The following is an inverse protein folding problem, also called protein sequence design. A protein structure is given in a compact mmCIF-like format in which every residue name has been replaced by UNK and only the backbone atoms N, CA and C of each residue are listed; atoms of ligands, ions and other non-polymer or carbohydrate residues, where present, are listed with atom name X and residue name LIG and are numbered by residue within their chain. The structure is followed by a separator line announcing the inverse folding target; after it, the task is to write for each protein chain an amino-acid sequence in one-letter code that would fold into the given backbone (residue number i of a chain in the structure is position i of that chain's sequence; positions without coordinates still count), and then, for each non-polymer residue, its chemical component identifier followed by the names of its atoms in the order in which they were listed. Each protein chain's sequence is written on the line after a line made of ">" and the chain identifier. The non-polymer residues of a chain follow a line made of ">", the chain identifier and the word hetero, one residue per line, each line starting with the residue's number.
data_IF_609793489575
#
_entry.id   IF_609793489575
#
_cell.length_a   1.000
_cell.length_b   1.000
_cell.length_c   1.000
_cell.angle_alpha   90.00
_cell.angle_beta   90.00
_cell.angle_gamma   90.00
#
_symmetry.space_group_name_H-M   'P 1'
#
loop_
_entity.id
_entity.type
_entity.pdbx_description
1 polymer ?
#
# COMPACT_ATOMS: atom_id res chain seq x y z
N UNK A 1 26.84 46.76 -31.18
CA UNK A 1 26.48 46.52 -29.64
C UNK A 1 26.02 45.23 -30.03
N UNK A 2 26.12 44.38 -29.75
CA UNK A 2 25.91 42.86 -30.24
C UNK A 2 25.59 42.56 -28.52
N UNK A 3 24.29 42.51 -28.74
CA UNK A 3 23.14 41.77 -27.25
C UNK A 3 23.41 40.48 -26.98
N UNK A 4 23.92 40.60 -25.53
CA UNK A 4 23.68 39.31 -25.19
C UNK A 4 22.93 38.58 -24.89
N UNK A 5 22.82 37.51 -25.45
CA UNK A 5 21.57 36.48 -25.15
C UNK A 5 21.52 35.97 -23.42
N UNK A 6 20.57 36.95 -23.31
CA UNK A 6 20.13 36.20 -21.93
C UNK A 6 19.45 34.66 -21.80
N UNK A 7 20.28 33.88 -21.31
CA UNK A 7 19.78 32.39 -21.19
C UNK A 7 18.11 32.65 -20.08
N UNK A 8 17.16 32.61 -20.66
CA UNK A 8 15.92 32.83 -19.73
C UNK A 8 16.76 31.08 -18.89
N UNK A 9 16.80 31.52 -17.58
CA UNK A 9 16.67 30.63 -16.60
C UNK A 9 15.48 29.54 -16.75
N UNK A 10 15.75 28.49 -17.47
CA UNK A 10 14.64 27.67 -17.56
C UNK A 10 14.05 27.40 -16.30
N UNK A 11 12.67 27.79 -15.56
CA UNK A 11 12.08 27.77 -14.29
C UNK A 11 11.98 26.45 -14.08
N UNK A 12 12.60 25.98 -13.22
CA UNK A 12 12.75 24.37 -13.11
C UNK A 12 11.54 24.02 -12.53
N UNK A 13 10.89 23.29 -13.01
CA UNK A 13 9.24 23.18 -12.63
C UNK A 13 9.50 22.20 -11.22
N UNK A 14 8.73 22.85 -10.28
CA UNK A 14 8.77 21.98 -9.09
C UNK A 14 8.48 20.51 -9.49
N UNK A 15 9.25 19.38 -8.68
CA UNK A 15 8.72 17.98 -8.97
C UNK A 15 7.75 17.61 -8.10
N UNK A 16 6.94 16.80 -9.14
CA UNK A 16 5.24 16.45 -8.62
C UNK A 16 5.62 15.61 -7.02
N UNK A 17 4.58 15.92 -6.23
CA UNK A 17 4.29 15.57 -5.10
C UNK A 17 4.30 13.69 -4.36
N UNK A 18 4.76 13.10 -4.18
CA UNK A 18 4.80 11.64 -3.57
C UNK A 18 5.95 10.70 -4.80
N UNK A 19 5.36 10.09 -5.37
CA UNK A 19 6.09 8.79 -6.04
C UNK A 19 6.41 9.11 -7.14
N UNK A 20 6.13 10.55 -7.77
CA UNK A 20 6.31 10.66 -9.14
C UNK A 20 7.00 11.82 -8.65
N UNK A 21 7.93 12.59 -8.11
CA UNK A 21 8.92 13.50 -8.20
C UNK A 21 9.76 12.93 -9.40
N UNK A 22 10.60 12.25 -10.00
CA UNK A 22 10.50 11.69 -10.85
C UNK A 22 10.24 10.63 -11.97
N UNK A 23 10.74 10.26 -13.24
CA UNK A 23 9.82 9.81 -13.99
C UNK A 23 9.39 8.51 -13.45
N UNK A 24 8.04 8.19 -14.16
CA UNK A 24 6.79 7.10 -13.51
C UNK A 24 7.23 5.64 -13.04
N UNK A 25 8.62 5.23 -13.81
CA UNK A 25 9.18 4.31 -14.12
C UNK A 25 10.54 3.58 -13.17
N UNK A 26 10.85 5.09 -12.15
CA UNK A 26 12.14 5.05 -11.56
C UNK A 26 11.39 5.08 -10.30
N UNK A 27 10.01 5.63 -9.85
CA UNK A 27 9.99 5.92 -8.25
C UNK A 27 9.32 4.42 -8.19
N UNK A 28 9.92 4.64 -6.52
CA UNK A 28 9.64 3.40 -5.97
C UNK A 28 8.62 3.10 -4.47
N UNK A 29 7.46 2.47 -4.14
CA UNK A 29 6.68 2.44 -3.32
C UNK A 29 6.53 1.46 -2.34
N UNK A 30 6.22 1.66 -1.48
CA UNK A 30 5.76 0.55 -0.04
C UNK A 30 5.20 -1.13 -0.86
N UNK A 31 5.59 -2.22 -1.19
CA UNK A 31 4.72 -3.40 -1.41
C UNK A 31 3.51 -3.16 -1.11
N UNK A 32 3.51 -3.10 0.44
CA UNK A 32 2.58 -3.47 1.82
C UNK A 32 2.06 -2.26 1.95
N UNK A 33 2.72 -1.27 2.54
CA UNK A 33 2.61 0.21 2.68
C UNK A 33 1.59 0.69 2.26
N UNK A 34 0.37 1.66 2.83
CA UNK A 34 -0.97 2.09 2.02
C UNK A 34 -0.79 3.29 1.37
N UNK A 35 0.20 3.99 1.63
CA UNK A 35 0.43 5.67 1.07
C UNK A 35 1.49 5.30 -0.18
N UNK A 36 1.79 6.26 -1.11
CA UNK A 36 2.54 6.85 -2.31
C UNK A 36 2.17 5.94 -3.23
N UNK A 37 0.77 6.60 -3.37
CA UNK A 37 -0.20 6.16 -4.67
C UNK A 37 -0.54 7.42 -5.20
N UNK A 38 0.11 8.12 -4.91
CA UNK A 38 0.21 9.62 -6.01
C UNK A 38 0.79 9.43 -7.13
N UNK A 39 0.09 9.73 -8.26
CA UNK A 39 0.84 9.67 -9.38
C UNK A 39 0.71 11.31 -10.50
N UNK A 40 1.31 11.46 -11.45
CA UNK A 40 0.78 12.90 -12.25
C UNK A 40 -0.15 12.48 -12.48
N UNK A 41 -0.74 13.93 -13.13
CA UNK A 41 -1.76 14.63 -13.62
C UNK A 41 -2.05 13.60 -14.80
N UNK A 42 -3.19 13.11 -15.12
CA UNK A 42 -3.70 11.99 -16.00
C UNK A 42 -2.74 11.04 -16.64
N UNK A 43 -2.08 10.64 -15.87
CA UNK A 43 -1.26 9.42 -15.51
C UNK A 43 -2.38 8.38 -15.17
N UNK A 44 -2.11 6.67 -15.58
CA UNK A 44 -3.24 5.57 -15.12
C UNK A 44 -2.15 4.74 -15.28
N UNK A 45 -2.13 4.30 -13.93
CA UNK A 45 -1.64 3.08 -14.12
C UNK A 45 -2.64 1.48 -13.26
N UNK A 46 -2.85 0.46 -14.41
CA UNK A 46 -3.59 -0.21 -13.78
C UNK A 46 -2.03 -1.22 -13.34
N UNK A 47 -2.88 -2.25 -12.25
CA UNK A 47 -1.45 -3.08 -11.43
C UNK A 47 -2.58 -4.07 -10.80
N UNK A 48 -1.72 -5.49 -10.49
CA UNK A 48 -1.99 -6.36 -9.84
C UNK A 48 -1.11 -6.32 -8.60
N UNK A 49 -1.62 -6.40 -7.43
CA UNK A 49 -1.57 -6.55 -6.16
C UNK A 49 -1.66 -8.00 -5.54
N UNK A 50 -0.81 -8.88 -4.55
CA UNK A 50 -0.77 -10.27 -4.43
C UNK A 50 -0.26 -10.66 -3.16
N UNK A 51 -0.82 -10.82 -2.26
CA UNK A 51 -0.63 -11.27 -1.16
C UNK A 51 -1.26 -13.20 -0.63
N UNK A 52 -0.13 -13.88 -0.70
CA UNK A 52 0.30 -15.38 -0.37
C UNK A 52 0.56 -15.26 1.39
N UNK A 53 -0.41 -15.42 2.56
CA UNK A 53 -0.23 -15.41 3.93
C UNK A 53 -0.30 -16.88 4.21
N UNK A 54 0.75 -17.58 4.68
CA UNK A 54 0.81 -18.59 5.46
C UNK A 54 0.92 -18.86 7.06
N UNK A 55 -0.32 -19.86 7.71
CA UNK A 55 -0.14 -19.80 9.05
C UNK A 55 0.43 -20.93 9.72
N UNK A 56 0.38 -21.30 10.94
CA UNK A 56 0.23 -22.87 11.41
C UNK A 56 -0.65 -23.58 11.35
N UNK A 57 -2.36 -23.16 10.77
CA UNK A 57 -3.37 -23.76 10.74
C UNK A 57 -4.00 -23.07 9.45
N UNK A 58 -3.46 -22.02 9.01
CA UNK A 58 -4.37 -21.16 7.78
C UNK A 58 -3.61 -21.20 6.61
N UNK A 59 -3.90 -20.34 5.69
CA UNK A 59 -3.23 -19.75 4.73
C UNK A 59 -4.78 -19.10 3.86
N UNK A 60 -4.37 -17.81 3.42
CA UNK A 60 -4.86 -16.79 2.48
C UNK A 60 -4.32 -16.63 1.47
N UNK A 61 -4.91 -16.50 0.34
CA UNK A 61 -4.52 -15.71 -1.10
C UNK A 61 -5.15 -14.99 -1.32
N UNK A 62 -5.12 -13.56 -1.46
CA UNK A 62 -5.19 -12.15 -1.90
C UNK A 62 -4.84 -11.63 -3.06
N UNK A 63 -5.87 -11.64 -4.22
CA UNK A 63 -5.45 -10.64 -5.51
C UNK A 63 -6.11 -9.56 -5.37
N UNK A 64 -5.78 -8.76 -5.96
CA UNK A 64 -6.24 -7.16 -5.81
C UNK A 64 -5.79 -6.64 -7.88
N UNK A 65 -6.88 -6.76 -8.47
CA UNK A 65 -6.62 -5.95 -9.43
C UNK A 65 -6.83 -4.86 -9.37
N UNK A 66 -6.58 -3.64 -9.48
CA UNK A 66 -6.40 -1.98 -9.15
C UNK A 66 -6.36 -1.00 -10.32
N UNK A 67 -6.16 -0.18 -10.12
CA UNK A 67 -6.22 0.94 -11.11
C UNK A 67 -5.79 2.36 -10.26
N UNK A 68 -4.75 2.84 -10.30
CA UNK A 68 -4.82 4.56 -10.21
C UNK A 68 -4.52 5.65 -11.26
N UNK A 69 -5.14 6.30 -10.76
CA UNK A 69 -5.90 7.70 -12.04
C UNK A 69 -5.30 9.08 -11.41
N UNK A 70 -4.38 9.54 -11.78
CA UNK A 70 -3.65 11.42 -11.33
C UNK A 70 -4.88 12.09 -11.72
N UNK A 71 -5.69 12.57 -10.88
CA UNK A 71 -6.70 13.76 -10.92
C UNK A 71 -6.06 15.00 -11.52
N UNK A 72 -5.02 15.35 -10.19
CA UNK A 72 -4.24 16.46 -10.42
C UNK A 72 -2.67 15.90 -10.35
N UNK A 73 -1.57 16.70 -10.18
CA UNK A 73 -0.41 16.60 -10.04
C UNK A 73 -0.37 15.94 -8.46
N UNK A 74 -1.35 16.75 -7.38
CA UNK A 74 -1.54 16.35 -5.81
C UNK A 74 -2.46 15.39 -5.32
N UNK A 75 -3.23 15.21 -6.39
CA UNK A 75 -4.75 14.42 -6.19
C UNK A 75 -4.48 13.03 -7.15
N UNK A 76 -4.35 11.96 -6.45
CA UNK A 76 -5.01 10.51 -6.96
C UNK A 76 -5.93 9.74 -6.59
N UNK A 77 -6.27 9.39 -7.34
CA UNK A 77 -7.31 8.22 -7.07
C UNK A 77 -7.45 6.69 -7.07
N UNK A 78 -8.01 5.60 -6.78
CA UNK A 78 -7.40 4.60 -7.01
C UNK A 78 -8.72 3.40 -6.47
N UNK A 79 -9.27 2.66 -7.33
CA UNK A 79 -9.79 1.71 -7.29
C UNK A 79 -9.45 0.07 -7.13
N UNK A 80 -9.79 -0.68 -6.01
CA UNK A 80 -9.17 -1.60 -6.18
C UNK A 80 -10.48 -2.89 -5.71
N UNK A 81 -10.07 -4.53 -6.14
CA UNK A 81 -10.74 -5.23 -6.21
C UNK A 81 -10.46 -6.61 -6.32
N UNK A 82 -10.51 -6.82 -4.54
CA UNK A 82 -9.46 -7.65 -3.80
C UNK A 82 -10.15 -8.89 -4.16
N UNK A 83 -9.96 -9.81 -4.34
CA UNK A 83 -10.51 -10.94 -3.82
C UNK A 83 -9.69 -12.29 -3.88
N UNK A 84 -9.98 -13.34 -2.83
CA UNK A 84 -9.96 -14.70 -2.24
C UNK A 84 -10.14 -16.20 -3.25
N UNK A 85 -9.07 -16.14 -4.36
CA UNK A 85 -9.39 -17.56 -4.68
C UNK A 85 -9.18 -18.88 -3.79
N UNK A 86 -8.39 -18.79 -2.59
CA UNK A 86 -8.29 -19.76 -1.47
C UNK A 86 -7.73 -19.10 -0.53
N UNK A 87 -8.56 -19.48 0.68
CA UNK A 87 -8.56 -19.18 2.32
C UNK A 87 -8.94 -20.66 2.94
N UNK A 88 -8.43 -20.20 4.32
CA UNK A 88 -8.22 -21.51 4.98
C UNK A 88 -8.18 -21.39 6.72
N UNK A 89 -9.05 -21.12 7.02
CA UNK A 89 -8.62 -21.03 8.70
C UNK A 89 -9.25 -22.53 9.63
N UNK A 90 -8.02 -22.89 9.95
CA UNK A 90 -8.70 -24.72 10.80
C UNK A 90 -8.62 -25.59 9.56
N UNK A 91 -10.26 -26.39 9.70
CA UNK A 91 -10.86 -27.12 8.74
C UNK A 91 -11.73 -26.39 7.76
N UNK A 92 -11.88 -25.05 8.34
CA UNK A 92 -12.84 -24.13 7.24
C UNK A 92 -12.06 -23.63 6.44
N UNK A 93 -12.98 -23.61 5.08
CA UNK A 93 -12.57 -23.04 3.59
C UNK A 93 -13.29 -21.82 3.56
N UNK A 94 -12.89 -21.05 2.55
CA UNK A 94 -13.73 -20.31 1.95
C UNK A 94 -12.75 -19.51 0.62
N UNK A 95 -14.02 -19.02 -0.16
CA UNK A 95 -13.47 -17.98 -1.35
C UNK A 95 -14.07 -16.37 -1.86
N UNK A 96 -14.20 -16.09 -2.50
CA UNK A 96 -14.90 -14.97 -3.02
C UNK A 96 -14.26 -13.64 -2.96
N UNK A 97 -15.09 -12.65 -3.62
CA UNK A 97 -14.73 -11.40 -3.58
C UNK A 97 -14.68 -10.69 -1.98
N UNK A 98 -13.70 -9.90 -1.80
CA UNK A 98 -13.19 -8.90 -0.72
C UNK A 98 -13.99 -7.58 -0.84
N UNK A 99 -13.90 -7.34 0.43
CA UNK A 99 -14.80 -5.47 0.50
C UNK A 99 -13.32 -4.90 -0.29
N UNK A 100 -14.35 -4.18 -1.64
CA UNK A 100 -13.80 -3.32 -2.79
C UNK A 100 -13.63 -2.02 -2.05
N UNK A 101 -12.60 -1.37 -2.26
CA UNK A 101 -12.63 -0.21 -2.08
C UNK A 101 -11.76 1.07 -2.98
N UNK A 102 -12.19 2.72 -2.90
CA UNK A 102 -11.64 3.61 -3.24
C UNK A 102 -11.01 4.33 -2.16
N UNK A 103 -9.55 4.92 -3.20
CA UNK A 103 -8.81 5.56 -2.11
C UNK A 103 -8.50 6.77 -2.31
N UNK A 104 -8.47 7.61 -2.09
CA UNK A 104 -7.29 9.17 -2.37
C UNK A 104 -6.52 9.48 -1.48
N UNK A 105 -5.57 9.74 -2.30
CA UNK A 105 -4.06 9.94 -1.66
C UNK A 105 -4.27 12.15 -2.61
N UNK A 106 -3.70 12.73 -1.34
CA UNK A 106 -3.79 14.23 -1.53
C UNK A 106 -2.22 14.67 -1.01
N UNK A 107 -1.31 15.03 -1.27
CA UNK A 107 -0.34 15.79 -1.40
C UNK A 107 -0.29 16.88 -0.59
N UNK A 108 0.18 17.24 0.54
CA UNK A 108 -0.48 18.87 1.09
C UNK A 108 1.32 19.20 1.14
N UNK A 109 2.10 18.88 1.36
CA UNK A 109 3.27 19.43 1.62
C UNK A 109 4.12 18.87 0.36
N UNK A 110 4.87 19.42 0.10
CA UNK A 110 6.27 19.38 -0.87
C UNK A 110 7.53 20.26 -0.69
N UNK A 111 8.33 19.82 -0.73
CA UNK A 111 9.80 20.49 -0.19
C UNK A 111 11.04 19.80 -1.20
N UNK A 112 11.15 20.23 -1.95
CA UNK A 112 12.15 19.94 -2.71
C UNK A 112 13.25 20.45 -3.13
N UNK A 113 14.46 20.15 -3.10
CA UNK A 113 16.39 20.62 -3.11
C UNK A 113 16.72 19.82 -3.87
N UNK A 114 18.14 20.33 -4.33
CA UNK A 114 18.72 20.19 -5.25
C UNK A 114 19.05 18.25 -5.00
N UNK A 115 19.50 17.93 -3.70
CA UNK A 115 19.86 16.64 -3.29
C UNK A 115 18.68 15.88 -2.70
N UNK A 116 17.67 16.12 -2.61
CA UNK A 116 16.73 15.72 -2.09
C UNK A 116 14.78 16.06 -2.46
N UNK A 117 13.79 15.26 -1.83
CA UNK A 117 12.53 15.57 -1.82
C UNK A 117 11.69 15.03 -0.64
N UNK A 118 11.18 16.18 0.01
CA UNK A 118 10.23 15.78 0.84
C UNK A 118 9.21 15.95 0.56
N UNK A 119 7.71 15.00 1.03
CA UNK A 119 6.75 15.34 1.08
C UNK A 119 5.80 14.34 2.00
N UNK A 120 4.44 15.09 2.20
CA UNK A 120 3.56 14.56 2.48
C UNK A 120 2.38 14.26 2.46
N UNK A 121 1.51 13.30 2.14
CA UNK A 121 0.23 13.45 1.97
C UNK A 121 -0.41 12.42 2.84
N UNK A 122 -2.19 12.90 2.33
CA UNK A 122 -3.14 12.42 3.52
C UNK A 122 -3.70 11.28 2.45
N UNK A 123 -4.04 10.26 3.02
CA UNK A 123 -4.57 8.80 2.25
C UNK A 123 -6.30 8.76 2.81
N UNK A 124 -6.98 8.82 1.96
CA UNK A 124 -8.59 8.58 2.54
C UNK A 124 -9.07 7.16 1.65
N UNK A 125 -9.83 6.36 2.94
CA UNK A 125 -10.62 5.11 1.46
C UNK A 125 -11.82 5.27 2.13
N UNK A 126 -12.75 4.24 0.96
CA UNK A 126 -14.51 4.29 1.86
C UNK A 126 -14.20 2.33 1.29
N UNK A 127 -13.91 1.61 2.24
CA UNK A 127 -14.41 -0.30 1.81
C UNK A 127 -15.60 -0.08 1.76
N UNK A 128 -16.49 -0.92 0.58
CA UNK A 128 -17.47 -1.26 0.92
C UNK A 128 -17.80 -2.56 0.88
N UNK A 129 -19.49 -3.02 1.59
CA UNK A 129 -19.54 -4.27 2.04
C UNK A 129 -19.86 -5.58 0.88
N UNK A 130 -18.81 -5.40 -0.03
CA UNK A 130 -18.93 -6.48 -1.41
C UNK A 130 -18.73 -7.99 -0.70
N UNK A 131 -17.99 -8.11 -0.02
CA UNK A 131 -17.53 -9.43 0.73
C UNK A 131 -18.67 -10.04 1.80
N UNK A 132 -18.12 -11.48 2.30
CA UNK A 132 -19.60 -11.84 3.50
C UNK A 132 -18.41 -11.80 4.81
N UNK A 133 -19.52 -11.52 5.57
CA UNK A 133 -19.00 -11.59 7.07
C UNK A 133 -19.34 -12.78 7.69
N UNK A 134 -20.27 -13.43 6.88
CA UNK A 134 -20.84 -14.65 7.30
C UNK A 134 -19.70 -16.08 6.84
N UNK A 135 -18.97 -15.94 5.74
CA UNK A 135 -18.39 -16.90 5.18
C UNK A 135 -17.20 -17.34 6.63
N UNK A 136 -16.60 -18.18 6.49
CA UNK A 136 -15.76 -18.72 7.67
C UNK A 136 -14.15 -19.25 6.76
N UNK A 137 -13.12 -18.61 6.54
CA UNK A 137 -12.78 -17.10 7.11
C UNK A 137 -13.89 -16.29 6.64
N UNK A 138 -13.70 -14.91 7.20
CA UNK A 138 -14.99 -14.39 6.13
C UNK A 138 -14.08 -13.58 5.38
N UNK A 139 -14.51 -13.45 4.07
CA UNK A 139 -14.26 -12.49 3.23
C UNK A 139 -14.27 -10.73 2.85
N UNK A 140 -15.34 -10.34 4.17
CA UNK A 140 -15.08 -8.99 4.48
C UNK A 140 -15.81 -8.42 5.99
N UNK A 141 -15.86 -7.32 5.99
CA UNK A 141 -16.64 -7.20 7.38
C UNK A 141 -18.30 -7.39 7.07
N UNK A 142 -19.13 -6.93 5.94
CA UNK A 142 -20.08 -6.95 6.03
C UNK A 142 -20.94 -5.43 6.07
N UNK A 143 -20.15 -4.71 5.92
CA UNK A 143 -20.76 -3.72 5.97
C UNK A 143 -18.86 -2.39 5.89
N UNK A 144 -19.75 -1.10 6.06
CA UNK A 144 -18.77 0.55 5.50
C UNK A 144 -17.80 0.35 6.42
N UNK A 145 -16.19 0.22 5.95
CA UNK A 145 -15.10 0.52 6.72
C UNK A 145 -14.33 1.92 5.75
N UNK A 146 -13.88 2.71 6.60
CA UNK A 146 -13.13 4.15 6.44
C UNK A 146 -11.64 4.12 6.79
N UNK A 147 -11.16 4.36 6.06
CA UNK A 147 -9.17 4.86 6.22
C UNK A 147 -8.86 6.23 6.21
N UNK A 148 -8.43 6.61 7.14
CA UNK A 148 -7.70 7.58 7.46
C UNK A 148 -6.35 8.04 7.67
N UNK A 149 -5.09 8.14 6.93
CA UNK A 149 -3.66 7.90 7.14
C UNK A 149 -2.81 9.25 6.50
N UNK A 150 -1.17 9.51 6.72
CA UNK A 150 -0.59 9.75 6.16
C UNK A 150 0.68 9.53 5.97
N UNK A 151 0.78 9.53 5.14
CA UNK A 151 2.27 9.36 4.75
C UNK A 151 3.46 10.57 4.58
N UNK A 152 4.77 9.99 5.11
CA UNK A 152 6.18 11.35 5.22
C UNK A 152 6.75 10.40 4.41
N UNK A 153 7.43 11.12 3.40
CA UNK A 153 8.26 10.46 2.49
C UNK A 153 9.91 11.51 2.19
N UNK A 154 10.89 10.87 2.02
CA UNK A 154 11.91 11.45 1.75
C UNK A 154 12.59 10.41 0.52
N UNK A 155 12.88 11.39 -0.34
CA UNK A 155 13.64 10.95 -1.51
C UNK A 155 15.06 11.32 -2.23
N UNK A 156 15.81 10.65 -2.40
CA UNK A 156 17.17 11.75 -2.76
C UNK A 156 17.52 10.15 -3.84
N UNK A 157 18.98 10.70 -4.78
CA UNK A 157 18.96 10.18 -5.97
C UNK A 157 19.25 8.50 -5.36
N UNK A 158 19.45 8.13 -4.39
CA UNK A 158 19.79 6.55 -3.84
C UNK A 158 19.28 6.45 -3.09
N UNK A 159 18.36 7.22 -2.23
CA UNK A 159 17.58 6.51 -0.67
C UNK A 159 16.52 6.96 -0.82
N UNK A 160 15.06 6.27 -0.61
CA UNK A 160 14.02 6.44 -0.28
C UNK A 160 13.78 6.00 1.22
N UNK A 161 12.96 6.62 1.81
CA UNK A 161 11.98 6.40 3.19
C UNK A 161 10.99 6.49 3.82
N UNK A 162 9.79 6.39 4.29
CA UNK A 162 8.58 6.59 4.64
C UNK A 162 8.22 6.47 6.04
N UNK A 163 7.09 6.77 6.26
CA UNK A 163 6.67 6.86 7.53
C UNK A 163 4.88 6.85 7.36
N UNK A 164 4.00 6.14 7.74
CA UNK A 164 2.59 5.96 7.25
C UNK A 164 2.13 5.46 8.50
N UNK A 165 1.65 6.70 9.25
CA UNK A 165 0.37 5.83 10.56
C UNK A 165 -0.96 6.27 9.69
N UNK A 166 -1.54 5.22 10.12
CA UNK A 166 -3.15 5.23 9.70
C UNK A 166 -4.16 4.70 10.87
N UNK A 167 -5.40 4.95 10.52
CA UNK A 167 -6.35 4.33 11.31
C UNK A 167 -7.73 3.85 10.14
N UNK A 168 -7.72 2.53 10.69
CA UNK A 168 -9.03 1.93 9.83
C UNK A 168 -10.08 1.52 10.96
N UNK A 169 -11.42 2.36 10.29
CA UNK A 169 -12.59 2.55 11.45
C UNK A 169 -13.53 1.72 10.82
N UNK A 170 -14.53 0.44 11.33
CA UNK A 170 -15.09 -0.29 11.19
C UNK A 170 -16.59 -0.06 11.39
N UNK A 171 -17.51 -0.58 11.19
CA UNK A 171 -18.96 -0.28 11.37
C UNK A 171 -19.53 -1.29 11.46
N UNK A 172 -20.64 -1.80 12.76
CA UNK A 172 -21.23 -3.34 13.24
C UNK A 172 -22.28 -3.41 11.50
N UNK A 173 -22.58 -5.24 11.46
CA UNK A 173 -22.97 -5.79 10.72
C UNK A 173 -23.73 -6.85 11.29
N UNK A 174 -24.56 -7.51 11.21
CA UNK A 174 -26.17 -8.16 12.13
C UNK A 174 -25.37 -8.69 13.34
N UNK A 175 -24.98 -7.57 14.18
CA UNK A 175 -24.16 -7.40 15.66
C UNK A 175 -22.90 -7.96 15.49
N UNK A 176 -22.26 -8.32 14.76
CA UNK A 176 -20.78 -8.02 14.51
C UNK A 176 -19.95 -6.62 14.45
N UNK A 177 -19.14 -6.41 14.86
CA UNK A 177 -18.30 -5.39 14.74
C UNK A 177 -16.64 -5.79 15.10
N UNK A 178 -15.85 -5.84 13.67
CA UNK A 178 -14.59 -5.87 13.51
C UNK A 178 -13.96 -5.04 14.01
N UNK A 179 -12.93 -5.06 15.04
CA UNK A 179 -12.21 -4.31 15.85
C UNK A 179 -11.79 -3.38 15.10
N UNK A 180 -11.58 -1.90 15.11
CA UNK A 180 -11.02 -0.76 14.79
C UNK A 180 -9.21 -0.95 14.84
N UNK A 181 -8.49 -0.77 13.74
CA UNK A 181 -6.84 -0.75 13.47
C UNK A 181 -6.19 0.34 13.10
N UNK A 182 -5.43 0.46 14.03
CA UNK A 182 -4.19 1.35 13.64
C UNK A 182 -2.95 0.52 13.03
N UNK A 183 -3.07 1.09 11.94
CA UNK A 183 -1.58 1.17 10.99
C UNK A 183 -0.59 1.92 11.55
N UNK A 184 1.10 1.27 11.72
CA UNK A 184 1.88 2.19 11.81
C UNK A 184 3.21 1.32 10.70
N UNK A 185 3.24 1.61 9.88
CA UNK A 185 4.25 1.34 8.43
C UNK A 185 5.35 2.55 8.34
N UNK A 186 6.63 1.76 8.35
CA UNK A 186 7.79 2.57 7.83
C UNK A 186 8.89 1.66 7.36
N UNK A 187 9.55 2.20 6.31
CA UNK A 187 10.83 1.60 5.13
C UNK A 187 11.50 2.35 4.82
N UNK A 188 12.52 1.85 3.94
CA UNK A 188 13.31 2.47 3.55
C UNK A 188 13.79 1.59 1.81
N UNK A 189 14.56 1.93 1.32
CA UNK A 189 14.42 1.51 -0.08
C UNK A 189 15.96 2.32 -0.74
N UNK A 190 16.92 1.36 -1.34
CA UNK A 190 18.33 1.70 -1.95
C UNK A 190 18.02 1.13 -3.23
N UNK A 191 18.65 2.25 -4.38
CA UNK A 191 18.80 2.62 -5.67
C UNK A 191 20.04 1.70 -5.64
N UNK A 192 19.87 0.51 -6.58
CA UNK A 192 21.55 -0.47 -6.81
C UNK A 192 21.91 -0.37 -7.93
N UNK A 193 21.21 -0.43 -8.84
CA UNK A 193 21.46 -0.07 -10.14
C UNK A 193 20.93 -0.33 -11.48
N UNK A 194 20.89 0.42 -13.05
CA UNK A 194 20.33 0.85 -13.85
C UNK A 194 20.34 -0.95 -14.31
N UNK A 195 20.08 -1.63 -15.26
CA UNK A 195 20.14 -3.39 -15.42
C UNK A 195 20.17 -3.47 -16.96
N UNK A 196 20.17 -2.27 -17.87
CA UNK A 196 19.89 -2.58 -19.03
C UNK A 196 19.97 -0.87 -19.88
N UNK A 197 20.38 -0.98 -20.91
CA UNK A 197 20.30 0.62 -21.67
C UNK A 197 19.30 1.54 -22.00
N UNK A 198 17.71 0.23 -21.85
CA UNK A 198 16.40 0.81 -21.64
C UNK A 198 16.12 1.19 -20.73
N UNK A 199 16.99 1.32 -19.87
CA UNK A 199 15.99 2.07 -18.24
C UNK A 199 15.59 1.59 -17.13
N UNK A 200 15.77 -0.04 -17.45
CA UNK A 200 15.86 -0.85 -16.67
C UNK A 200 15.93 -0.59 -14.81
N UNK A 201 15.54 -0.10 -14.28
CA UNK A 201 16.39 -0.03 -13.04
C UNK A 201 15.86 -1.04 -11.63
N UNK A 202 16.91 -1.12 -11.23
CA UNK A 202 16.79 -1.76 -10.01
C UNK A 202 16.80 -1.80 -8.35
N UNK A 203 15.84 -1.81 -7.67
CA UNK A 203 16.28 -1.20 -6.02
C UNK A 203 15.10 -2.54 -5.25
N UNK A 204 16.22 -2.23 -4.16
CA UNK A 204 16.13 -2.95 -2.87
C UNK A 204 15.03 -2.13 -1.59
N UNK A 205 14.09 -2.72 -1.17
CA UNK A 205 13.51 -2.15 -0.07
C UNK A 205 13.17 -3.25 1.08
N UNK A 206 13.49 -2.45 2.17
CA UNK A 206 13.00 -3.24 3.37
C UNK A 206 11.78 -2.55 4.00
N UNK A 207 10.91 -3.18 4.58
CA UNK A 207 9.37 -2.54 4.42
C UNK A 207 8.60 -3.37 6.05
N UNK A 208 8.72 -2.55 7.37
CA UNK A 208 8.32 -2.76 8.16
C UNK A 208 6.63 -2.14 8.56
N UNK A 209 5.47 -3.15 8.74
CA UNK A 209 4.17 -3.04 8.54
C UNK A 209 3.81 -3.42 9.96
N UNK A 210 3.27 -2.36 10.66
CA UNK A 210 2.65 -2.31 12.11
C UNK A 210 1.01 -2.38 12.15
N UNK A 211 0.53 -3.04 12.70
CA UNK A 211 -0.87 -3.28 12.89
C UNK A 211 -1.14 -3.85 14.18
N UNK A 212 -1.85 -2.34 14.99
CA UNK A 212 -2.68 -2.99 16.15
C UNK A 212 -4.17 -2.99 15.78
N UNK A 213 -4.49 -4.15 16.31
CA UNK A 213 -6.06 -3.99 15.80
C UNK A 213 -6.34 -4.14 17.59
N UNK A 214 -7.74 -3.34 17.70
CA UNK A 214 -8.72 -3.41 18.97
C UNK A 214 -9.58 -5.36 18.47
N UNK A 215 -9.89 -5.66 19.58
CA UNK A 215 -10.92 -6.46 19.94
C UNK A 215 -12.10 -6.55 19.40
N UNK A 216 -12.82 -7.75 18.69
CA UNK A 216 -13.92 -7.75 17.64
C UNK A 216 -14.72 -7.63 19.20
N UNK A 217 -16.07 -7.41 18.35
CA UNK A 217 -17.38 -7.37 19.61
C UNK A 217 -18.78 -7.96 18.80
N UNK A 218 -19.35 -9.18 19.37
CA UNK A 218 -20.16 -10.21 18.83
C UNK A 218 -21.40 -10.10 19.51
N UNK A 219 -22.60 -9.45 19.07
CA UNK A 219 -23.78 -9.36 20.02
C UNK A 219 -23.02 -8.41 20.83
N UNK A 220 -22.61 -7.50 21.16
CA UNK A 220 -22.24 -6.48 21.79
C UNK A 220 -21.28 -7.08 22.90
N UNK A 221 -20.49 -8.79 22.79
CA UNK A 221 -20.09 -8.71 23.73
C UNK A 221 -18.09 -8.62 23.09
N UNK A 222 -17.00 -8.44 23.91
CA UNK A 222 -16.02 -8.77 22.87
C UNK A 222 -15.56 -9.87 22.85
N UNK A 223 -15.16 -10.41 21.92
CA UNK A 223 -14.67 -11.10 21.77
C UNK A 223 -13.14 -11.28 21.85
N UNK A 224 -12.47 -12.31 23.07
CA UNK A 224 -11.17 -11.95 23.60
C UNK A 224 -10.04 -12.85 22.45
N UNK A 225 -10.47 -13.82 21.57
CA UNK A 225 -9.81 -14.47 20.80
C UNK A 225 -9.88 -13.36 19.54
N UNK A 226 -9.59 -12.51 19.17
CA UNK A 226 -9.87 -11.79 18.48
C UNK A 226 -8.48 -10.17 18.69
N UNK A 227 -8.21 -9.19 17.69
CA UNK A 227 -6.73 -8.27 18.21
C UNK A 227 -5.87 -8.62 18.23
N UNK A 228 -5.02 -7.88 18.32
CA UNK A 228 -3.28 -7.65 18.75
C UNK A 228 -2.88 -6.98 17.87
N UNK A 229 -1.20 -6.69 18.71
CA UNK A 229 -0.10 -5.94 17.77
C UNK A 229 0.49 -7.04 16.81
N UNK A 230 0.83 -7.06 16.01
CA UNK A 230 1.74 -7.35 14.71
C UNK A 230 2.61 -6.24 13.46
N UNK A 231 3.92 -6.65 14.13
CA UNK A 231 4.74 -6.18 13.19
C UNK A 231 5.35 -7.33 12.03
N UNK A 232 5.33 -7.18 10.87
CA UNK A 232 5.82 -7.77 9.46
C UNK A 232 7.19 -7.20 8.73
N UNK A 233 7.91 -7.72 8.60
CA UNK A 233 9.46 -6.79 7.95
C UNK A 233 9.46 -7.52 6.68
N UNK A 234 9.38 -6.81 6.05
CA UNK A 234 9.23 -7.42 3.91
C UNK A 234 10.40 -6.59 3.31
N UNK A 235 11.10 -7.78 3.27
CA UNK A 235 12.54 -7.61 2.32
C UNK A 235 11.56 -7.77 0.74
N UNK A 236 11.85 -6.47 0.13
CA UNK A 236 11.24 -6.50 -1.73
C UNK A 236 12.35 -6.19 -2.38
N UNK A 237 12.31 -6.34 -3.78
CA UNK A 237 13.01 -5.99 -4.79
C UNK A 237 11.67 -5.16 -5.61
N UNK A 238 12.49 -4.43 -6.52
CA UNK A 238 11.61 -3.64 -7.21
C UNK A 238 12.73 -3.69 -8.51
N UNK A 239 11.61 -3.71 -9.57
CA UNK A 239 12.29 -3.45 -10.54
C UNK A 239 11.50 -2.94 -12.14
N UNK A 240 12.07 -1.91 -12.22
CA UNK A 240 11.12 -1.06 -13.38
C UNK A 240 11.47 -0.62 -14.77
N UNK A 241 10.50 -0.59 -15.57
CA UNK A 241 11.07 0.16 -16.96
C UNK A 241 9.85 1.07 -17.16
N UNK A 242 9.86 1.68 -18.36
CA UNK A 242 9.58 2.72 -18.82
C UNK A 242 7.92 2.33 -18.78
N UNK A 243 7.63 0.96 -18.89
CA UNK A 243 6.15 0.59 -18.73
C UNK A 243 5.83 -0.19 -17.55
N UNK A 244 6.87 -0.80 -17.33
CA UNK A 244 6.58 -2.01 -16.75
C UNK A 244 7.06 -2.20 -14.77
N UNK A 245 6.32 -2.54 -14.29
CA UNK A 245 6.18 -2.38 -12.86
C UNK A 245 6.27 -3.62 -11.91
N UNK A 246 7.88 -4.03 -11.39
CA UNK A 246 7.54 -5.76 -10.95
C UNK A 246 8.10 -4.91 -9.18
N UNK A 247 7.28 -5.67 -8.69
CA UNK A 247 7.83 -5.85 -6.95
C UNK A 247 7.01 -7.47 -6.18
N UNK A 248 8.59 -7.62 -6.06
CA UNK A 248 8.11 -8.82 -4.89
C UNK A 248 9.25 -9.25 -3.63
N UNK A 249 8.20 -9.59 -2.48
CA UNK A 249 8.75 -9.55 -1.16
C UNK A 249 8.25 -10.77 -0.58
N UNK A 250 8.99 -11.14 0.43
CA UNK A 250 8.68 -11.71 1.38
C UNK A 250 8.79 -10.96 2.50
N UNK A 251 7.07 -11.81 3.55
CA UNK A 251 6.89 -10.94 4.91
C UNK A 251 7.12 -11.83 6.08
N UNK A 252 8.08 -11.82 6.95
CA UNK A 252 8.39 -12.26 7.55
C UNK A 252 7.54 -11.91 9.01
N UNK A 253 7.10 -12.43 10.24
CA UNK A 253 6.78 -11.96 11.40
C UNK A 253 8.15 -11.53 12.37
N UNK A 254 7.95 -10.17 12.69
CA UNK A 254 9.10 -9.69 13.82
C UNK A 254 8.22 -9.46 15.43
N UNK A 255 6.70 -9.52 15.22
CA UNK A 255 6.31 -9.47 16.28
C UNK A 255 4.95 -9.78 16.03
N UNK A 256 4.46 -10.63 16.84
CA UNK A 256 2.89 -11.17 16.97
C UNK A 256 2.38 -11.35 18.17
N UNK A 257 1.86 -10.44 18.74
CA UNK A 257 1.32 -10.54 19.81
C UNK A 257 -0.33 -10.48 20.01
N UNK A 258 -0.99 -11.56 19.70
CA UNK A 258 -2.51 -11.75 19.26
C UNK A 258 -2.81 -12.39 20.16
N UNK A 259 -4.27 -11.48 21.01
CA UNK A 259 -5.16 -12.27 21.95
C UNK A 259 -5.82 -13.37 21.60
N UNK A 260 -5.55 -14.22 23.02
CA UNK A 260 -6.36 -15.33 22.91
C UNK A 260 -5.46 -16.37 22.06
N UNK A 261 -6.70 -17.28 21.72
CA UNK A 261 -6.36 -18.46 20.69
C UNK A 261 -6.45 -18.01 19.10
N UNK A 262 -5.53 -17.61 18.49
CA UNK A 262 -5.36 -17.09 17.38
C UNK A 262 -4.15 -17.79 16.52
N UNK A 263 -4.49 -18.27 15.09
CA UNK A 263 -3.21 -18.60 14.30
C UNK A 263 -2.68 -17.75 14.17
N UNK A 264 -0.90 -17.78 14.50
CA UNK A 264 0.22 -17.59 13.75
C UNK A 264 0.66 -17.28 12.14
N UNK A 265 0.62 -16.29 11.76
CA UNK A 265 1.17 -16.29 10.64
C UNK A 265 3.22 -16.72 10.59
N UNK A 266 3.06 -17.91 9.48
CA UNK A 266 4.72 -18.06 9.34
C UNK A 266 5.15 -17.09 8.44
N UNK A 267 5.23 -16.92 7.62
CA UNK A 267 5.37 -16.12 6.39
C UNK A 267 4.29 -15.56 5.06
N UNK A 268 4.64 -14.44 4.88
CA UNK A 268 3.98 -14.18 3.05
C UNK A 268 4.70 -14.27 2.33
N UNK A 269 4.05 -14.12 1.20
CA UNK A 269 5.01 -13.82 -0.46
C UNK A 269 3.97 -12.76 -1.36
N UNK A 270 4.51 -11.09 -1.14
CA UNK A 270 4.08 -10.14 -1.17
C UNK A 270 4.70 -9.79 -2.91
N UNK A 271 3.76 -9.21 -3.89
CA UNK A 271 3.74 -9.12 -5.20
C UNK A 271 2.67 -8.14 -5.75
N UNK A 272 3.24 -7.02 -6.88
CA UNK A 272 2.76 -6.26 -7.34
C UNK A 272 3.54 -5.95 -8.79
N UNK A 273 2.66 -6.18 -10.15
CA UNK A 273 2.75 -5.54 -11.20
C UNK A 273 2.12 -4.58 -12.18
N UNK A 274 2.83 -3.69 -12.18
CA UNK A 274 2.30 -2.27 -13.35
C UNK A 274 2.34 -2.35 -14.41
N UNK A 275 1.72 -1.74 -15.07
CA UNK A 275 1.43 -0.90 -16.27
C UNK A 275 1.21 0.25 -16.38
N UNK A 276 2.23 0.96 -16.60
CA UNK A 276 2.16 2.65 -16.98
C UNK A 276 1.40 3.06 -18.29
N UNK A 277 -0.33 3.67 -18.08
CA UNK A 277 -0.87 4.23 -19.55
C UNK A 277 -0.52 5.75 -19.11
N UNK A 278 -0.17 6.24 -20.18
CA UNK A 278 -0.43 7.96 -20.37
C UNK A 278 -1.05 8.25 -21.24
N UNK A 279 -1.95 8.92 -21.19
CA UNK A 279 -3.21 9.91 -22.49
C UNK A 279 -2.89 11.15 -22.28
#
# INVERSE_FOLDING_TARGET
>A
GKGVFGREEEKIKPLPIGNFSVPLITQIAPLIGFGQLLIGEKALLPQVTGTYARGHNSYADVIAPNVIYGIREDLSVSFFVPFTPKSQLGSHHSSGIKDIFLQFEYGFYNKTRSDYTMAATVVANVQFPTGSSSKKPPTGTGSFSYFLGTTFSYTSFNWFAFVSPGVNLTTAHHGTKFGNSFLYQWGFARYIKQLSPRGWVFDLMIEFDGSYAEKDKIQGKTDPNSGGNVIFIVPSIWLSSKRWILQGGIGLPLLQNLNGHQDKIKYSIDYNLGIAVQF
#
